data_IF_278900017650
#
_entry.id   IF_278900017650
#
_cell.length_a   1.000
_cell.length_b   1.000
_cell.length_c   1.000
_cell.angle_alpha   90.00
_cell.angle_beta   90.00
_cell.angle_gamma   90.00
#
_symmetry.space_group_name_H-M   'P 1'
#
loop_
_entity.id
_entity.type
_entity.pdbx_description
1 polymer ?
#
# COMPACT_ATOMS: atom_id res chain seq x y z
N UNK A 1 -15.80 7.47 7.73
CA UNK A 1 -15.09 7.69 9.20
C UNK A 1 -14.45 9.15 9.44
N UNK A 2 -15.26 10.27 10.10
CA UNK A 2 -15.22 11.21 9.98
C UNK A 2 -13.87 11.66 11.31
N UNK A 3 -12.62 11.61 10.47
CA UNK A 3 -11.77 11.74 11.66
C UNK A 3 -10.99 13.14 11.62
N UNK A 4 -11.28 14.10 10.86
CA UNK A 4 -11.02 15.49 10.84
C UNK A 4 -10.84 16.31 11.87
N UNK A 5 -12.13 16.02 12.59
CA UNK A 5 -11.85 17.11 13.89
C UNK A 5 -10.67 17.02 14.75
N UNK A 6 -10.38 15.96 15.33
CA UNK A 6 -9.12 15.40 16.18
C UNK A 6 -8.10 15.63 15.69
N UNK A 7 -7.54 15.33 14.49
CA UNK A 7 -6.46 15.47 13.37
C UNK A 7 -6.55 17.19 13.15
N UNK A 8 -7.69 17.87 13.02
CA UNK A 8 -7.55 19.45 13.18
C UNK A 8 -7.16 20.24 14.29
N UNK A 9 -7.18 19.71 15.37
CA UNK A 9 -7.29 20.22 16.40
C UNK A 9 -6.31 19.58 17.68
N UNK A 10 -5.14 18.25 17.09
CA UNK A 10 -4.18 17.82 17.92
C UNK A 10 -3.13 18.57 17.21
N UNK A 11 -2.44 19.43 18.30
CA UNK A 11 -0.65 20.00 18.74
C UNK A 11 0.18 19.64 19.46
N UNK A 12 -0.16 17.89 19.88
CA UNK A 12 0.94 17.33 20.53
C UNK A 12 1.92 16.64 19.75
N UNK A 13 3.09 15.90 20.51
CA UNK A 13 4.10 15.04 19.63
C UNK A 13 3.44 13.70 20.21
N UNK A 14 2.89 13.38 17.99
CA UNK A 14 2.62 12.04 18.24
C UNK A 14 3.62 10.79 17.18
N UNK A 15 3.74 10.15 17.96
CA UNK A 15 4.79 8.96 17.22
C UNK A 15 3.16 7.67 16.77
N UNK A 16 3.62 7.65 15.62
CA UNK A 16 2.30 6.59 14.69
C UNK A 16 2.89 5.34 14.40
N UNK A 17 2.04 4.40 14.19
CA UNK A 17 2.93 2.91 14.21
C UNK A 17 2.05 2.25 12.95
N UNK A 18 2.54 1.54 12.49
CA UNK A 18 1.65 0.96 11.74
C UNK A 18 2.09 0.04 10.61
N UNK A 19 1.68 -0.76 9.68
CA UNK A 19 2.17 -2.06 9.08
C UNK A 19 1.60 -1.93 7.73
N UNK A 20 2.07 -2.43 6.65
CA UNK A 20 2.12 -2.27 5.16
C UNK A 20 0.90 -3.47 4.90
N UNK A 21 1.04 -4.43 5.78
CA UNK A 21 -0.60 -5.17 5.66
C UNK A 21 -1.85 -5.01 6.64
N UNK A 22 -0.98 -4.06 7.02
CA UNK A 22 -2.32 -3.74 7.89
C UNK A 22 -3.61 -3.11 7.17
N UNK A 23 -4.42 -3.44 8.16
CA UNK A 23 -5.91 -2.56 7.73
C UNK A 23 -6.18 -1.15 7.46
N UNK A 24 -5.48 -0.68 8.28
CA UNK A 24 -5.17 0.79 9.02
C UNK A 24 -4.26 1.66 8.31
N UNK A 25 -3.55 0.82 7.73
CA UNK A 25 -2.71 1.48 6.91
C UNK A 25 -2.73 2.83 6.06
N UNK A 26 -4.02 2.72 5.45
CA UNK A 26 -4.13 3.89 4.93
C UNK A 26 -4.41 4.99 5.57
N UNK A 27 -4.99 5.13 6.42
CA UNK A 27 -5.34 6.05 7.61
C UNK A 27 -4.31 6.34 8.64
N UNK A 28 -3.63 5.25 9.01
CA UNK A 28 -2.26 5.83 9.35
C UNK A 28 -1.23 7.22 8.61
N UNK A 29 -1.29 6.79 7.16
CA UNK A 29 -0.54 7.34 6.61
C UNK A 29 -1.28 8.87 6.42
N UNK A 30 -2.76 8.46 6.10
CA UNK A 30 -3.24 10.32 5.94
C UNK A 30 -3.03 11.32 7.11
N UNK A 31 -3.03 9.92 8.28
CA UNK A 31 -2.99 11.09 9.52
C UNK A 31 -1.44 11.72 9.89
N UNK A 32 -0.51 11.15 9.37
CA UNK A 32 0.89 11.87 9.53
C UNK A 32 0.65 12.65 8.00
N UNK A 33 0.52 12.83 7.33
CA UNK A 33 0.08 13.81 6.03
C UNK A 33 -0.54 15.06 6.41
N UNK A 34 -1.69 14.65 7.36
CA UNK A 34 -2.23 16.09 7.80
C UNK A 34 -2.06 16.36 8.66
N UNK A 35 -1.02 15.41 9.82
CA UNK A 35 -0.57 16.35 10.78
C UNK A 35 0.98 17.53 10.51
N UNK A 36 1.47 16.32 9.73
CA UNK A 36 2.72 17.26 8.85
C UNK A 36 1.79 18.64 8.36
N UNK A 37 0.73 18.55 7.50
CA UNK A 37 0.51 20.09 6.93
C UNK A 37 0.22 20.90 7.93
N UNK A 38 0.04 20.84 8.95
CA UNK A 38 -0.72 22.00 10.39
C UNK A 38 1.21 21.97 11.15
N UNK A 39 2.29 21.57 10.65
CA UNK A 39 3.00 21.40 11.54
C UNK A 39 3.33 20.77 12.49
N UNK A 40 2.61 19.85 12.83
CA UNK A 40 2.51 19.17 14.17
C UNK A 40 3.39 18.32 13.95
N UNK A 41 4.29 17.78 15.20
CA UNK A 41 5.34 16.94 15.38
C UNK A 41 4.91 15.61 15.35
N UNK A 42 5.33 14.84 14.34
CA UNK A 42 4.29 13.31 13.88
C UNK A 42 5.83 12.93 13.85
N UNK A 43 5.79 11.52 13.91
CA UNK A 43 6.75 10.17 13.40
C UNK A 43 6.31 9.07 13.27
N UNK A 44 5.76 8.69 12.05
CA UNK A 44 5.33 7.09 11.67
C UNK A 44 6.61 6.20 11.72
N UNK A 45 6.19 5.24 12.02
CA UNK A 45 7.02 3.92 11.99
C UNK A 45 6.41 2.93 11.15
N UNK A 46 6.20 2.60 9.80
CA UNK A 46 5.56 1.68 8.76
C UNK A 46 6.20 0.25 8.50
N UNK A 47 6.24 -0.76 9.57
CA UNK A 47 7.13 -2.17 8.94
C UNK A 47 6.10 -2.89 7.80
N UNK A 48 6.33 -3.88 7.74
CA UNK A 48 6.16 -5.25 6.67
C UNK A 48 5.18 -5.86 7.35
N UNK A 49 4.50 -4.98 8.65
CA UNK A 49 3.11 -5.93 9.19
C UNK A 49 1.61 -6.32 8.95
N UNK A 50 1.16 -7.12 9.64
CA UNK A 50 0.02 -7.07 9.27
C UNK A 50 -0.74 -6.66 10.53
N UNK A 51 -2.17 -6.89 10.70
CA UNK A 51 -2.57 -5.82 12.52
C UNK A 51 -2.24 -6.63 13.24
N UNK A 52 -2.35 -8.09 13.40
CA UNK A 52 -1.83 -8.79 14.50
C UNK A 52 -0.30 -8.81 14.90
N UNK A 53 0.29 -8.13 14.00
CA UNK A 53 1.79 -8.04 14.40
C UNK A 53 2.04 -6.44 14.61
N UNK A 54 1.46 -5.69 13.90
CA UNK A 54 2.18 -3.88 14.04
C UNK A 54 2.85 -3.67 15.73
N UNK A 55 2.32 -4.19 16.22
CA UNK A 55 3.08 -3.69 17.92
C UNK A 55 3.84 -5.03 18.59
N UNK A 56 4.72 -6.14 17.90
CA UNK A 56 5.01 -7.06 18.20
C UNK A 56 6.33 -6.92 18.17
N UNK A 57 7.04 -6.07 17.03
CA UNK A 57 7.90 -5.96 16.62
C UNK A 57 8.89 -5.38 18.01
N UNK A 58 10.14 -5.30 18.55
CA UNK A 58 10.83 -4.69 19.34
C UNK A 58 10.95 -3.65 18.56
N UNK A 59 11.21 -2.82 17.76
CA UNK A 59 11.41 -2.09 17.20
C UNK A 59 10.34 -0.85 17.59
N UNK A 60 9.09 -1.06 18.07
CA UNK A 60 7.98 -0.49 18.05
C UNK A 60 8.60 -0.03 19.30
N UNK A 61 8.69 -0.56 20.41
CA UNK A 61 8.40 -0.85 21.70
C UNK A 61 10.04 0.44 21.89
N UNK A 62 11.17 -0.29 21.71
CA UNK A 62 12.09 0.50 21.32
C UNK A 62 11.81 2.42 21.51
N UNK A 63 11.49 2.48 20.02
CA UNK A 63 11.08 3.88 19.63
C UNK A 63 10.44 4.65 20.52
N UNK A 64 9.01 3.46 20.81
CA UNK A 64 7.81 4.31 21.58
C UNK A 64 8.72 4.74 22.81
N UNK A 65 9.51 4.09 23.71
CA UNK A 65 10.46 4.93 24.76
C UNK A 65 10.82 5.86 24.16
N UNK A 66 12.02 6.11 23.12
CA UNK A 66 12.49 6.97 22.58
C UNK A 66 11.87 8.45 22.75
N UNK A 67 10.66 8.19 22.41
CA UNK A 67 9.46 8.92 21.71
C UNK A 67 9.40 9.49 23.33
N UNK A 68 8.49 8.78 24.06
CA UNK A 68 8.22 9.11 25.28
C UNK A 68 9.47 10.08 26.10
N UNK A 69 10.89 9.53 25.98
CA UNK A 69 12.02 10.20 27.02
C UNK A 69 12.46 11.42 26.20
N UNK A 70 12.21 11.71 24.73
CA UNK A 70 12.31 12.78 24.56
C UNK A 70 11.04 13.83 24.92
N UNK A 71 10.33 13.41 24.57
CA UNK A 71 8.40 14.64 24.35
C UNK A 71 8.25 14.31 25.90
N UNK A 72 7.98 13.41 26.85
CA UNK A 72 7.69 13.57 28.28
C UNK A 72 8.65 13.93 28.95
N UNK A 73 9.76 12.67 29.22
CA UNK A 73 10.49 13.03 30.27
C UNK A 73 11.36 14.20 29.89
N UNK A 74 11.77 14.45 28.57
CA UNK A 74 12.68 15.38 28.14
C UNK A 74 14.04 14.95 28.98
N UNK A 75 14.22 13.76 28.85
CA UNK A 75 15.75 13.15 29.14
C UNK A 75 16.59 13.03 27.79
N UNK A 76 16.41 13.01 26.89
CA UNK A 76 16.80 13.03 25.76
C UNK A 76 16.72 13.99 24.66
N UNK A 77 17.83 14.38 23.61
CA UNK A 77 17.37 15.71 22.88
C UNK A 77 18.07 15.22 21.69
N UNK A 78 16.84 15.40 20.47
CA UNK A 78 17.27 15.68 19.66
C UNK A 78 17.25 13.90 18.64
N UNK A 79 16.09 13.31 18.81
CA UNK A 79 15.80 12.48 17.71
C UNK A 79 15.50 13.32 16.52
N UNK A 80 16.23 14.20 15.95
CA UNK A 80 16.44 14.74 14.76
C UNK A 80 17.22 13.26 13.68
N UNK A 81 16.33 13.03 13.35
CA UNK A 81 16.65 13.24 11.53
C UNK A 81 15.77 12.15 10.78
N UNK A 82 14.88 11.38 11.31
CA UNK A 82 14.05 10.35 10.80
C UNK A 82 12.66 11.00 11.36
N UNK A 83 11.88 11.72 10.05
CA UNK A 83 10.62 12.18 10.99
C UNK A 83 9.49 11.08 9.99
N UNK A 84 9.90 10.01 8.77
CA UNK A 84 9.33 8.91 8.37
C UNK A 84 10.66 8.07 8.53
N UNK A 85 9.99 6.70 9.32
CA UNK A 85 10.58 5.40 8.89
C UNK A 85 9.88 4.49 8.29
N UNK A 86 10.18 3.84 7.51
CA UNK A 86 9.35 2.81 6.87
C UNK A 86 10.06 1.46 6.26
N UNK A 87 9.72 0.67 6.03
CA UNK A 87 10.07 -1.12 5.55
C UNK A 87 10.16 -0.85 4.23
N UNK A 88 11.20 -0.93 3.28
CA UNK A 88 10.71 -1.52 1.85
C UNK A 88 10.76 -2.67 1.38
N UNK A 89 9.77 -3.45 1.00
CA UNK A 89 9.37 -4.91 1.24
C UNK A 89 10.22 -5.66 0.52
N UNK A 90 10.23 -5.36 -1.15
CA UNK A 90 11.48 -5.92 -2.09
C UNK A 90 12.58 -6.07 -1.85
N UNK A 91 13.06 -4.89 -1.27
CA UNK A 91 14.78 -4.85 -0.65
C UNK A 91 14.81 -5.33 0.90
N UNK A 92 13.75 -5.47 1.39
CA UNK A 92 13.69 -5.91 2.74
C UNK A 92 14.27 -5.56 3.76
N UNK A 93 14.75 -4.15 4.04
CA UNK A 93 15.27 -3.01 4.33
C UNK A 93 14.45 -2.14 5.24
N UNK A 94 15.11 -1.25 5.80
CA UNK A 94 14.15 0.33 6.45
C UNK A 94 15.03 1.25 5.75
N UNK A 95 14.01 2.20 5.92
CA UNK A 95 14.57 3.43 5.04
C UNK A 95 13.85 4.37 5.76
N UNK A 96 14.54 5.74 5.97
CA UNK A 96 14.22 7.17 6.64
C UNK A 96 14.22 7.86 6.24
N UNK A 97 13.29 8.56 5.40
CA UNK A 97 12.85 9.91 5.21
C UNK A 97 12.08 11.60 5.53
N UNK A 98 12.93 12.03 5.27
CA UNK A 98 12.39 13.73 5.80
C UNK A 98 10.76 14.08 5.65
N UNK A 99 9.77 13.36 4.77
CA UNK A 99 8.55 13.34 3.93
C UNK A 99 8.35 12.10 3.70
N UNK A 100 6.59 12.06 4.11
CA UNK A 100 6.07 11.51 3.21
C UNK A 100 5.30 11.29 2.42
N UNK A 101 4.90 10.86 1.03
CA UNK A 101 6.02 10.34 0.36
C UNK A 101 7.63 11.05 0.45
N UNK A 102 8.61 9.95 0.32
CA UNK A 102 9.87 10.49 -0.25
C UNK A 102 9.73 10.80 -1.37
N UNK A 103 10.71 12.11 -2.34
CA UNK A 103 11.30 12.39 -3.21
C UNK A 103 11.14 11.17 -4.74
N UNK A 104 9.56 11.16 -5.56
CA UNK A 104 9.62 10.23 -6.48
C UNK A 104 9.23 11.27 -7.93
N UNK A 105 9.13 9.91 -8.98
CA UNK A 105 8.78 10.60 -10.03
C UNK A 105 7.27 9.13 -10.62
N UNK A 106 6.44 9.82 -10.92
CA UNK A 106 5.16 9.11 -11.15
C UNK A 106 5.59 8.68 -12.71
N UNK A 107 5.33 6.98 -12.35
CA UNK A 107 5.64 6.44 -13.58
C UNK A 107 4.20 5.48 -14.26
N UNK A 108 3.81 6.05 -15.51
CA UNK A 108 2.44 5.70 -15.99
C UNK A 108 2.81 4.18 -16.64
N UNK A 109 1.99 3.34 -16.35
CA UNK A 109 1.51 2.34 -17.30
C UNK A 109 0.17 2.30 -17.94
N UNK A 110 0.39 1.60 -19.00
CA UNK A 110 -0.78 1.07 -19.77
C UNK A 110 -0.56 -0.28 -20.01
N UNK A 111 -1.98 -0.82 -19.42
CA UNK A 111 -2.97 -2.24 -19.34
C UNK A 111 -3.00 -2.35 -20.66
N UNK A 112 -2.66 -3.58 -21.12
CA UNK A 112 -2.37 -3.50 -22.62
C UNK A 112 -3.27 -4.84 -22.98
N UNK A 113 -3.57 -4.75 -24.21
CA UNK A 113 -4.04 -6.15 -24.70
C UNK A 113 -3.00 -7.12 -24.90
N UNK A 114 -3.75 -8.47 -24.04
CA UNK A 114 -2.42 -9.95 -23.87
C UNK A 114 -1.69 -10.06 -22.67
N UNK A 115 -2.65 -8.87 -21.79
CA UNK A 115 -2.36 -8.86 -20.39
C UNK A 115 -0.38 -8.29 -19.89
N UNK A 116 -0.36 -7.33 -20.55
CA UNK A 116 1.04 -6.72 -20.35
C UNK A 116 0.59 -5.57 -19.72
N UNK A 117 1.57 -4.73 -19.21
CA UNK A 117 2.33 -3.39 -18.39
C UNK A 117 2.99 -2.80 -19.41
N UNK A 118 2.60 -1.74 -19.99
CA UNK A 118 3.70 -0.63 -20.85
C UNK A 118 3.84 0.53 -20.72
N UNK A 119 4.68 0.94 -20.66
CA UNK A 119 4.90 2.62 -20.75
C UNK A 119 4.60 2.92 -22.14
N UNK A 120 4.39 2.65 -22.82
CA UNK A 120 4.16 2.77 -24.15
C UNK A 120 2.23 2.97 -24.55
N UNK A 121 2.13 4.07 -24.52
CA UNK A 121 0.83 4.31 -25.16
C UNK A 121 -0.11 3.70 -26.42
N UNK A 122 -0.26 3.11 -26.26
CA UNK A 122 -1.55 2.36 -27.46
C UNK A 122 -1.73 3.21 -28.45
N UNK A 123 -1.36 2.85 -29.57
CA UNK A 123 -2.02 3.21 -31.05
C UNK A 123 -3.32 2.60 -30.88
N UNK A 124 -4.49 3.51 -30.98
CA UNK A 124 -5.91 3.39 -30.78
C UNK A 124 -6.50 1.84 -31.21
N UNK A 125 -7.22 1.59 -30.46
CA UNK A 125 -8.10 0.45 -31.41
C UNK A 125 -7.84 -1.21 -30.52
N UNK A 126 -7.38 -1.14 -29.04
CA UNK A 126 -7.13 -2.33 -28.70
C UNK A 126 -8.21 -2.69 -27.75
N UNK A 127 -8.83 -4.55 -28.24
CA UNK A 127 -9.78 -5.06 -27.71
C UNK A 127 -9.81 -5.07 -26.22
N UNK A 128 -11.35 -4.80 -25.67
CA UNK A 128 -10.89 -4.99 -24.48
C UNK A 128 -10.66 -6.48 -23.59
N UNK A 129 -10.14 -6.14 -22.43
CA UNK A 129 -10.17 -7.92 -21.60
C UNK A 129 -11.12 -7.57 -20.86
N UNK A 130 -11.89 -8.83 -21.11
CA UNK A 130 -12.77 -9.30 -20.14
C UNK A 130 -13.05 -10.86 -19.69
N UNK A 131 -13.42 -10.25 -18.27
CA UNK A 131 -13.82 -11.76 -17.38
C UNK A 131 -15.23 -11.73 -16.85
N UNK A 132 -15.63 -13.03 -16.51
CA UNK A 132 -16.57 -12.91 -15.81
C UNK A 132 -16.85 -13.31 -14.04
N UNK A 133 -17.24 -12.63 -13.53
CA UNK A 133 -17.41 -13.01 -12.29
C UNK A 133 -18.67 -13.75 -11.59
N UNK A 134 -18.72 -15.41 -10.96
CA UNK A 134 -19.85 -15.74 -10.58
C UNK A 134 -20.05 -15.74 -9.28
N UNK A 135 -20.59 -15.25 -8.47
CA UNK A 135 -21.16 -15.00 -6.46
C UNK A 135 -20.92 -16.32 -6.19
N UNK A 136 -21.11 -17.65 -6.67
CA UNK A 136 -21.32 -18.65 -6.44
C UNK A 136 -19.49 -19.39 -6.31
N UNK A 137 -18.96 -18.87 -6.80
CA UNK A 137 -17.73 -19.25 -6.69
C UNK A 137 -16.58 -18.02 -6.69
N UNK A 138 -16.61 -17.32 -5.51
CA UNK A 138 -15.99 -15.76 -5.57
C UNK A 138 -14.64 -16.41 -5.31
N UNK A 139 -13.74 -15.52 -6.28
CA UNK A 139 -12.01 -15.12 -6.20
C UNK A 139 -11.66 -14.88 -4.43
N UNK A 140 -11.10 -16.29 -3.69
CA UNK A 140 -10.63 -16.12 -3.10
C UNK A 140 -9.63 -15.03 -2.52
N UNK A 141 -10.02 -14.47 -1.47
CA UNK A 141 -8.65 -13.60 -0.47
C UNK A 141 -7.63 -14.23 -0.32
N UNK A 142 -6.42 -13.83 -0.67
CA UNK A 142 -5.39 -14.29 -0.20
C UNK A 142 -4.14 -13.16 0.30
N UNK A 143 -3.93 -13.24 1.24
CA UNK A 143 -2.76 -12.24 2.18
C UNK A 143 -3.80 -10.36 1.91
N UNK A 144 -2.99 -9.77 1.91
CA UNK A 144 -3.10 -8.23 1.80
C UNK A 144 -3.15 -7.74 3.17
N UNK A 145 -4.52 -6.77 3.31
CA UNK A 145 -4.46 -5.99 4.54
C UNK A 145 -5.98 -6.48 5.75
N UNK A 146 -6.34 -7.73 5.78
CA UNK A 146 -7.08 -8.08 6.04
C UNK A 146 -6.79 -8.54 7.88
N UNK A 147 -7.90 -7.84 8.76
CA UNK A 147 -7.79 -7.57 10.33
C UNK A 147 -6.90 -8.81 10.95
N UNK A 148 -7.67 -9.95 10.05
CA UNK A 148 -7.24 -11.47 10.63
C UNK A 148 -6.59 -12.32 9.39
N UNK A 149 -5.46 -12.63 9.89
CA UNK A 149 -4.99 -13.65 8.63
C UNK A 149 -4.78 -12.72 7.14
N UNK A 150 -4.20 -11.37 7.20
CA UNK A 150 -2.95 -10.56 6.49
C UNK A 150 -2.46 -11.18 6.31
N UNK A 151 -1.36 -10.07 5.79
CA UNK A 151 0.15 -10.29 5.42
C UNK A 151 0.22 -10.45 3.96
N UNK A 152 1.84 -10.53 4.01
CA UNK A 152 2.43 -10.53 2.57
C UNK A 152 2.07 -12.22 2.36
N UNK A 153 2.03 -12.42 0.70
CA UNK A 153 1.02 -14.01 0.73
C UNK A 153 1.29 -14.48 -0.71
N UNK A 154 1.86 -15.23 -0.90
CA UNK A 154 1.88 -16.11 -2.48
C UNK A 154 0.63 -16.34 -2.75
N UNK A 155 0.23 -15.05 -4.10
CA UNK A 155 -0.66 -15.31 -4.46
C UNK A 155 -0.90 -15.69 -6.26
N UNK A 156 -0.15 -16.56 -6.29
CA UNK A 156 0.26 -16.56 -7.77
C UNK A 156 -1.42 -17.67 -7.91
N UNK A 157 -1.97 -18.71 -7.41
CA UNK A 157 -2.90 -19.08 -7.25
C UNK A 157 -3.90 -18.58 -8.23
N UNK A 158 -3.78 -17.09 -7.76
CA UNK A 158 -4.99 -16.80 -8.54
C UNK A 158 -4.78 -16.14 -9.90
N UNK A 159 -3.95 -16.35 -10.43
CA UNK A 159 -3.51 -15.91 -12.03
C UNK A 159 -3.94 -17.32 -12.86
N UNK A 160 -4.22 -18.10 -12.51
CA UNK A 160 -5.01 -18.94 -12.94
C UNK A 160 -6.56 -19.00 -13.00
N UNK A 161 -6.83 -18.51 -12.38
CA UNK A 161 -8.48 -18.30 -12.72
C UNK A 161 -8.74 -17.45 -13.71
N UNK A 162 -10.18 -17.86 -14.35
CA UNK A 162 -10.98 -17.12 -15.24
C UNK A 162 -11.58 -16.03 -14.87
N UNK A 163 -11.76 -15.91 -14.00
CA UNK A 163 -12.26 -14.10 -12.96
C UNK A 163 -11.14 -13.41 -12.59
N UNK A 164 -9.92 -13.49 -12.84
CA UNK A 164 -8.88 -12.70 -12.35
C UNK A 164 -8.49 -12.03 -14.05
N UNK A 165 -8.28 -10.89 -14.39
CA UNK A 165 -7.21 -10.28 -15.42
C UNK A 165 -5.84 -9.93 -14.63
N UNK A 166 -4.82 -10.12 -15.74
CA UNK A 166 -3.74 -9.80 -15.07
C UNK A 166 -2.90 -8.89 -16.20
N UNK A 167 -2.03 -8.15 -15.79
CA UNK A 167 -1.26 -7.49 -16.52
C UNK A 167 0.22 -7.80 -15.85
N UNK A 168 0.65 -7.91 -16.77
CA UNK A 168 2.27 -8.01 -15.65
C UNK A 168 3.33 -6.92 -16.93
N UNK A 169 4.37 -6.28 -16.03
CA UNK A 169 5.43 -5.68 -17.11
C UNK A 169 6.52 -7.05 -17.55
N UNK A 170 7.22 -6.45 -18.41
CA UNK A 170 8.41 -7.59 -18.98
C UNK A 170 9.33 -7.44 -17.77
N UNK A 171 10.42 -8.28 -17.73
CA UNK A 171 11.35 -8.28 -16.61
C UNK A 171 11.87 -7.04 -16.41
N UNK A 172 12.00 -6.83 -15.10
CA UNK A 172 12.63 -5.38 -14.83
C UNK A 172 14.07 -5.25 -14.88
N UNK A 173 15.15 -4.55 -15.98
CA UNK A 173 16.20 -4.91 -15.84
C UNK A 173 16.93 -3.98 -14.41
N UNK A 174 16.31 -3.54 -14.17
CA UNK A 174 17.03 -2.44 -13.00
C UNK A 174 16.02 -2.57 -11.78
N UNK A 175 16.09 -2.59 -10.93
CA UNK A 175 15.62 -2.33 -9.40
C UNK A 175 14.95 -1.48 -9.42
N UNK A 176 13.57 -1.31 -8.90
CA UNK A 176 12.38 -0.25 -9.00
C UNK A 176 11.82 -0.34 -7.26
N UNK A 177 11.86 1.13 -6.89
CA UNK A 177 11.00 0.92 -5.83
C UNK A 177 9.99 2.25 -5.77
N UNK A 178 8.70 1.82 -5.80
CA UNK A 178 7.79 2.32 -5.39
C UNK A 178 6.93 2.60 -3.70
N UNK A 179 7.34 3.81 -3.73
CA UNK A 179 7.01 4.67 -2.41
C UNK A 179 5.87 5.45 -2.94
N UNK A 180 4.92 5.47 -2.12
CA UNK A 180 3.58 6.04 -2.32
C UNK A 180 2.81 5.93 -2.76
N UNK A 181 1.54 6.23 -3.43
CA UNK A 181 -0.10 6.07 -3.67
C UNK A 181 0.46 4.90 -5.26
N UNK A 182 -0.26 4.11 -5.52
CA UNK A 182 -0.90 3.81 -6.76
C UNK A 182 -2.01 4.24 -6.94
N UNK A 183 -2.34 4.63 -8.13
CA UNK A 183 -3.67 4.57 -8.91
C UNK A 183 -3.41 3.94 -10.12
N UNK A 184 -4.80 3.50 -10.30
CA UNK A 184 -5.56 3.13 -11.15
C UNK A 184 -6.57 3.15 -12.27
N UNK A 185 -6.38 4.20 -13.16
CA UNK A 185 -7.73 4.35 -14.16
C UNK A 185 -8.15 3.46 -15.01
N UNK A 186 -9.25 3.24 -14.99
CA UNK A 186 -9.83 2.33 -15.55
C UNK A 186 -11.20 3.00 -16.69
N UNK A 187 -11.31 2.89 -17.79
CA UNK A 187 -12.26 2.34 -18.77
C UNK A 187 -12.97 1.34 -18.37
N UNK A 188 -14.42 0.94 -18.47
CA UNK A 188 -14.73 0.14 -17.96
C UNK A 188 -16.08 -0.26 -18.25
N UNK A 189 -16.75 -1.28 -18.41
CA UNK A 189 -18.19 -1.92 -18.99
C UNK A 189 -18.53 -2.96 -18.19
N UNK A 190 -19.98 -2.95 -17.91
CA UNK A 190 -20.02 -3.77 -16.76
C UNK A 190 -22.05 -4.58 -17.42
N UNK A 191 -22.54 -5.76 -17.38
CA UNK A 191 -24.03 -5.96 -17.84
C UNK A 191 -24.41 -6.20 -16.17
N UNK A 192 -23.75 -6.24 -15.37
CA UNK A 192 -24.30 -5.88 -13.98
C UNK A 192 -24.14 -4.13 -13.36
N UNK A 193 -24.99 -3.82 -12.94
CA UNK A 193 -25.19 -2.12 -12.72
C UNK A 193 -24.89 -1.93 -11.29
N UNK A 194 -24.55 -3.09 -10.10
CA UNK A 194 -23.76 -3.06 -9.08
C UNK A 194 -23.01 -4.27 -9.07
N UNK A 195 -21.44 -3.64 -10.16
CA UNK A 195 -20.26 -4.69 -9.66
C UNK A 195 -19.30 -3.75 -9.08
N UNK A 196 -18.21 -4.18 -8.57
CA UNK A 196 -17.36 -3.82 -7.66
C UNK A 196 -15.93 -4.91 -8.42
N UNK A 197 -14.41 -4.04 -8.33
CA UNK A 197 -13.46 -4.67 -8.85
C UNK A 197 -12.81 -4.57 -7.56
N UNK A 198 -11.74 -5.95 -7.26
CA UNK A 198 -10.58 -6.00 -6.47
C UNK A 198 -9.56 -5.44 -7.32
N UNK A 199 -8.47 -4.63 -7.38
CA UNK A 199 -7.35 -4.29 -8.01
C UNK A 199 -5.99 -4.58 -6.56
N UNK A 200 -5.23 -5.21 -7.44
CA UNK A 200 -4.37 -5.40 -6.58
C UNK A 200 -3.09 -5.53 -7.60
N UNK A 201 -1.86 -4.81 -6.45
CA UNK A 201 -0.26 -4.89 -6.97
C UNK A 201 0.35 -6.21 -6.31
N UNK A 202 0.95 -6.66 -7.29
CA UNK A 202 2.12 -8.04 -6.81
C UNK A 202 3.14 -7.85 -7.52
N UNK A 203 4.43 -8.30 -6.65
CA UNK A 203 5.52 -8.41 -7.46
C UNK A 203 5.97 -9.45 -7.51
N UNK A 204 6.62 -10.14 -9.00
CA UNK A 204 6.90 -11.27 -9.18
C UNK A 204 8.31 -11.25 -9.22
N UNK A 205 8.63 -12.19 -8.19
CA UNK A 205 10.14 -12.58 -8.12
C UNK A 205 10.81 -13.54 -9.24
N UNK A 206 11.87 -13.63 -9.39
CA UNK A 206 12.33 -14.26 -10.00
C UNK A 206 12.80 -15.93 -10.37
N UNK A 207 11.79 -16.40 -9.23
CA UNK A 207 11.28 -17.65 -9.71
C UNK A 207 9.98 -17.80 -10.31
N UNK A 208 9.21 -16.73 -10.55
CA UNK A 208 8.06 -16.46 -10.85
C UNK A 208 7.02 -16.47 -10.06
N UNK A 209 6.94 -16.51 -8.88
CA UNK A 209 6.16 -16.49 -7.76
C UNK A 209 5.89 -14.99 -7.41
N UNK A 210 4.50 -14.63 -7.63
CA UNK A 210 3.69 -13.81 -7.10
C UNK A 210 3.45 -13.64 -5.91
N UNK A 211 3.63 -12.39 -5.39
CA UNK A 211 4.28 -11.62 -4.09
C UNK A 211 3.25 -10.42 -3.87
N UNK A 212 2.36 -10.81 -3.04
CA UNK A 212 1.04 -9.48 -2.67
C UNK A 212 1.68 -8.13 -2.45
N UNK A 213 1.40 -7.02 -2.51
CA UNK A 213 1.74 -5.49 -2.31
C UNK A 213 0.79 -4.85 -1.07
N UNK A 214 -0.10 -4.60 -2.14
CA UNK A 214 -1.31 -3.62 -1.89
C UNK A 214 -2.74 -3.91 -2.79
N UNK A 215 -3.32 -3.48 -2.29
CA UNK A 215 -5.45 -4.51 -2.78
C UNK A 215 -6.17 -3.13 -2.55
N UNK A 216 -7.37 -2.66 -2.92
CA UNK A 216 -8.43 -2.06 -3.06
C UNK A 216 -9.42 -2.91 -3.30
N UNK A 217 -10.41 -2.67 -2.80
CA UNK A 217 -12.20 -3.14 -3.65
C UNK A 217 -12.60 -1.73 -3.93
N UNK A 218 -12.82 -1.42 -5.01
CA UNK A 218 -13.83 -0.53 -5.76
C UNK A 218 -15.05 -0.89 -6.15
N UNK A 219 -16.28 -0.48 -5.80
CA UNK A 219 -17.50 -0.38 -6.07
C UNK A 219 -17.67 0.50 -7.85
N UNK A 220 -18.06 0.02 -8.65
CA UNK A 220 -17.62 0.70 -9.59
C UNK A 220 -19.67 1.30 -9.89
N UNK A 221 -19.24 2.34 -10.09
CA UNK A 221 -20.73 3.79 -10.22
C UNK A 221 -20.78 3.71 -11.75
N UNK A 222 -21.88 3.18 -12.40
CA UNK A 222 -21.47 3.21 -14.33
C UNK A 222 -22.48 4.88 -13.95
#
# INVERSE_FOLDING_TARGET
MQLGEALERADIPMFLVGGWYDVFAPQTIEQCMRLRERNTKVAPLMGPWNHMRVGQDSRVYQQSFEWLEEHLAKRIQGIKKRPVQYFVTGANEWRDVQRWPPPTVSQKLYLRYGGRLSSEESSTGENPSVFAFNPRQPTPTIGGNLLLGGGAANDGTLAVRSDVLIFTTEVLEKDVEISGKVIVELSHSSDNPNAGLFIRVSEVDANGQSHNTTRNLQALTL
#
